data_IF_803219612388
#
_entry.id   IF_803219612388
#
_cell.length_a   1.000
_cell.length_b   1.000
_cell.length_c   1.000
_cell.angle_alpha   90.00
_cell.angle_beta   90.00
_cell.angle_gamma   90.00
#
_symmetry.space_group_name_H-M   'P 1'
#
loop_
_entity.id
_entity.type
_entity.pdbx_description
1 polymer ?
#
# COMPACT_ATOMS: atom_id res chain seq x y z
N UNK A 1 8.63 11.74 0.90
CA UNK A 1 8.16 12.73 0.50
C UNK A 1 8.27 12.93 -0.55
N UNK A 2 9.00 12.48 -1.84
CA UNK A 2 8.68 12.06 -3.50
C UNK A 2 7.59 11.25 -3.61
N UNK A 3 7.56 10.27 -2.96
CA UNK A 3 5.63 9.62 -3.09
C UNK A 3 4.58 10.65 -3.18
N UNK A 4 4.67 11.05 -1.97
CA UNK A 4 3.55 12.60 -1.81
C UNK A 4 3.11 13.61 -3.35
N UNK A 5 4.81 14.09 -3.51
CA UNK A 5 4.89 14.67 -4.51
C UNK A 5 4.59 14.03 -5.94
N UNK A 6 4.84 12.70 -6.25
CA UNK A 6 4.37 11.86 -7.59
C UNK A 6 2.56 11.84 -7.20
N UNK A 7 1.79 11.53 -6.03
CA UNK A 7 0.97 11.30 -5.67
C UNK A 7 -0.26 12.60 -6.05
N UNK A 8 0.76 14.13 -5.41
CA UNK A 8 -0.52 15.14 -6.05
C UNK A 8 -0.39 15.38 -7.25
N UNK A 9 0.54 14.63 -8.53
CA UNK A 9 0.07 14.86 -9.58
C UNK A 9 -0.55 13.86 -10.39
N UNK A 10 -0.80 12.69 -9.89
CA UNK A 10 -1.80 12.06 -10.09
C UNK A 10 -1.73 10.49 -9.15
N UNK A 11 -2.52 10.01 -8.45
CA UNK A 11 -2.48 8.88 -7.63
C UNK A 11 -2.34 7.29 -8.14
N UNK A 12 -2.59 7.37 -9.50
CA UNK A 12 -2.14 6.22 -10.60
C UNK A 12 -0.46 6.17 -10.51
N UNK A 13 0.19 7.31 -11.17
CA UNK A 13 1.46 7.74 -11.13
C UNK A 13 1.82 7.68 -9.59
N UNK A 14 1.57 7.63 -8.54
CA UNK A 14 1.74 7.73 -7.11
C UNK A 14 1.78 6.23 -7.00
N UNK A 15 1.05 5.53 -7.12
CA UNK A 15 1.32 3.80 -7.10
C UNK A 15 1.88 3.22 -8.02
N UNK A 16 1.97 3.54 -8.92
CA UNK A 16 3.35 3.03 -10.20
C UNK A 16 4.39 3.53 -9.46
N UNK A 17 4.43 4.76 -8.50
CA UNK A 17 6.20 4.92 -8.19
C UNK A 17 6.56 4.07 -6.63
N UNK A 18 5.51 4.22 -5.94
CA UNK A 18 5.08 3.38 -4.60
C UNK A 18 6.33 1.58 -5.44
N UNK A 19 5.41 1.14 -6.46
CA UNK A 19 5.43 -0.14 -6.46
C UNK A 19 7.19 -0.31 -7.01
N UNK A 20 7.44 0.68 -8.02
CA UNK A 20 9.05 0.81 -8.50
C UNK A 20 9.72 0.57 -7.40
N UNK A 21 10.05 1.55 -6.43
CA UNK A 21 10.54 2.23 -5.40
C UNK A 21 10.60 0.79 -4.37
N UNK A 22 9.39 -0.16 -4.15
CA UNK A 22 9.07 -1.42 -3.58
C UNK A 22 10.36 -2.44 -4.08
N UNK A 23 10.58 -2.81 -5.60
CA UNK A 23 10.98 -3.39 -6.54
C UNK A 23 12.35 -3.48 -6.58
N UNK A 24 12.56 -2.44 -6.47
CA UNK A 24 13.88 -1.49 -6.06
C UNK A 24 14.58 -1.96 -5.15
N UNK A 25 14.06 -1.79 -4.46
CA UNK A 25 14.71 -2.19 -2.94
C UNK A 25 14.59 -3.74 -2.51
N UNK A 26 13.43 -4.30 -2.79
CA UNK A 26 13.20 -5.91 -2.16
C UNK A 26 13.57 -6.92 -3.29
N UNK A 27 13.59 -6.85 -4.76
CA UNK A 27 13.58 -7.10 -6.09
C UNK A 27 15.44 -7.06 -6.30
N UNK A 28 15.35 -5.83 -6.58
CA UNK A 28 17.01 -5.36 -7.27
C UNK A 28 18.04 -4.85 -6.49
N UNK A 29 17.73 -4.97 -5.07
CA UNK A 29 18.93 -4.50 -3.94
C UNK A 29 19.27 -3.24 -4.06
N UNK A 30 18.47 -2.57 -4.42
CA UNK A 30 18.79 -0.90 -4.98
C UNK A 30 18.98 -0.26 -3.42
N UNK A 31 19.84 0.62 -3.34
CA UNK A 31 19.94 1.68 -2.25
C UNK A 31 18.78 3.03 -2.41
N UNK A 32 17.52 2.39 -2.36
CA UNK A 32 16.72 3.43 -2.13
C UNK A 32 16.49 4.81 -1.60
N UNK A 33 17.63 5.39 -0.25
CA UNK A 33 18.00 5.86 0.75
C UNK A 33 19.13 7.30 -0.59
N UNK A 34 19.48 6.14 -1.72
CA UNK A 34 20.05 7.36 -2.73
C UNK A 34 19.35 7.91 -3.65
N UNK A 35 19.63 9.17 -3.56
CA UNK A 35 18.61 10.34 -4.33
C UNK A 35 18.63 10.04 -5.73
N UNK A 36 20.14 9.54 -6.61
CA UNK A 36 20.18 8.52 -7.89
C UNK A 36 19.03 7.91 -8.10
N UNK A 37 19.18 6.80 -7.16
CA UNK A 37 18.14 5.71 -7.32
C UNK A 37 16.79 5.67 -7.57
N UNK A 38 16.05 7.01 -6.23
CA UNK A 38 15.03 7.41 -6.84
C UNK A 38 14.58 8.69 -7.85
N UNK A 39 15.31 9.25 -8.22
CA UNK A 39 15.54 10.29 -9.84
C UNK A 39 15.39 8.98 -11.18
N UNK A 40 16.21 8.01 -10.89
CA UNK A 40 15.57 6.90 -11.50
C UNK A 40 14.67 6.31 -12.23
N UNK A 41 14.03 5.90 -10.83
CA UNK A 41 12.76 6.08 -11.05
C UNK A 41 11.65 6.79 -11.36
N UNK A 42 11.72 8.07 -11.39
CA UNK A 42 11.04 9.13 -11.63
C UNK A 42 11.42 9.44 -13.12
N UNK A 43 12.68 9.24 -13.37
CA UNK A 43 12.90 9.17 -15.23
C UNK A 43 12.21 8.10 -16.34
N UNK A 44 12.32 7.14 -15.36
CA UNK A 44 11.44 5.70 -15.83
C UNK A 44 9.92 5.58 -16.19
N UNK A 45 9.06 6.83 -15.20
CA UNK A 45 7.71 6.83 -15.19
C UNK A 45 7.80 8.37 -16.03
N UNK A 46 8.44 8.78 -16.96
CA UNK A 46 8.47 10.26 -17.59
C UNK A 46 8.05 11.39 -16.28
N UNK A 47 8.12 10.95 -15.48
CA UNK A 47 7.88 12.28 -14.80
C UNK A 47 9.17 13.46 -15.05
N UNK A 48 9.11 14.82 -14.24
CA UNK A 48 10.21 16.25 -14.59
C UNK A 48 11.35 15.45 -13.10
N UNK A 49 12.53 15.22 -13.25
CA UNK A 49 13.34 15.27 -12.96
C UNK A 49 13.89 16.12 -12.51
N UNK A 50 14.16 17.22 -12.43
CA UNK A 50 14.35 18.58 -11.89
C UNK A 50 13.43 19.10 -11.03
N UNK A 51 12.11 18.68 -10.72
CA UNK A 51 11.17 19.09 -10.16
C UNK A 51 11.44 17.81 -8.75
N UNK A 52 11.62 17.11 -9.27
CA UNK A 52 11.73 16.16 -8.06
C UNK A 52 13.05 16.08 -7.28
N UNK A 53 14.29 16.72 -8.09
CA UNK A 53 15.56 17.21 -7.21
C UNK A 53 15.30 18.56 -6.64
N UNK A 54 14.10 19.28 -7.00
CA UNK A 54 13.57 20.31 -5.66
C UNK A 54 12.70 19.83 -4.67
N UNK A 55 12.37 18.70 -4.58
CA UNK A 55 11.59 18.33 -3.47
C UNK A 55 12.45 17.42 -2.80
N UNK A 56 14.03 16.85 -3.35
CA UNK A 56 14.72 16.14 -2.25
C UNK A 56 15.85 17.21 -1.56
N UNK A 57 15.48 18.19 -2.39
CA UNK A 57 16.36 19.20 -1.88
C UNK A 57 15.98 20.03 -0.77
N UNK A 58 14.61 20.09 -0.43
CA UNK A 58 13.56 21.02 0.33
C UNK A 58 13.34 20.31 1.09
N UNK A 59 12.01 21.16 1.96
CA UNK A 59 11.26 20.29 3.08
C UNK A 59 9.62 20.57 2.35
N UNK A 60 9.58 20.52 0.94
CA UNK A 60 8.57 20.17 0.11
C UNK A 60 7.94 18.75 1.19
N UNK A 61 6.42 18.75 1.10
CA UNK A 61 5.99 17.44 1.39
C UNK A 61 6.44 17.09 2.97
N UNK A 62 7.16 17.60 3.94
CA UNK A 62 7.43 17.33 4.60
C UNK A 62 6.53 17.12 5.71
N UNK A 63 5.33 18.49 5.83
CA UNK A 63 4.33 17.99 6.47
C UNK A 63 3.29 17.17 6.12
N UNK A 64 3.27 16.82 5.76
CA UNK A 64 2.04 15.53 4.51
C UNK A 64 2.40 14.33 5.58
N UNK A 65 4.38 13.92 5.36
CA UNK A 65 4.77 12.70 5.73
C UNK A 65 4.77 13.08 7.64
N UNK A 66 5.12 14.00 7.98
CA UNK A 66 4.77 14.14 9.42
C UNK A 66 3.24 13.91 9.77
N UNK A 67 2.02 14.59 9.21
CA UNK A 67 0.74 14.00 9.04
C UNK A 67 0.87 12.52 9.54
N UNK A 68 1.34 12.03 8.40
CA UNK A 68 0.70 10.53 7.69
C UNK A 68 1.30 10.02 9.10
N UNK A 69 2.31 10.31 9.49
CA UNK A 69 3.52 9.32 10.67
C UNK A 69 2.84 9.95 12.18
N UNK A 70 1.98 10.72 12.41
CA UNK A 70 1.21 10.94 13.45
C UNK A 70 -0.11 10.51 13.57
N UNK A 71 -1.18 10.71 11.98
CA UNK A 71 -2.29 9.65 11.79
C UNK A 71 -1.89 8.21 12.50
N UNK A 72 -0.82 7.82 11.87
CA UNK A 72 -0.44 6.44 12.24
C UNK A 72 -0.30 5.91 13.77
N UNK A 73 0.50 6.44 14.15
CA UNK A 73 0.74 6.84 15.88
C UNK A 73 -1.09 6.82 16.49
N UNK A 74 -1.94 7.82 16.16
CA UNK A 74 -3.25 7.88 16.96
C UNK A 74 -3.86 6.92 16.86
N UNK A 75 -4.28 5.94 15.96
CA UNK A 75 -4.39 4.80 15.51
C UNK A 75 -3.61 3.86 16.24
N UNK A 76 -2.53 3.90 17.07
CA UNK A 76 -2.04 3.07 17.41
C UNK A 76 -1.20 2.22 17.04
N UNK A 77 -0.65 2.05 15.67
CA UNK A 77 0.36 1.70 14.89
C UNK A 77 2.07 1.33 15.73
N UNK A 78 2.14 0.44 15.79
CA UNK A 78 3.51 -0.18 16.32
C UNK A 78 4.79 -0.31 15.56
N UNK A 79 4.21 -1.27 14.46
CA UNK A 79 4.79 -1.94 13.78
C UNK A 79 4.00 -2.18 12.11
N UNK A 80 4.88 -2.83 11.63
CA UNK A 80 3.93 -3.55 10.29
C UNK A 80 4.18 -4.79 9.53
N UNK A 81 3.15 -5.44 9.60
CA UNK A 81 1.94 -4.67 8.77
C UNK A 81 0.66 -4.69 9.35
N UNK A 82 0.76 -2.98 9.25
CA UNK A 82 -0.61 -2.78 9.66
C UNK A 82 -1.48 -2.33 8.95
N UNK A 83 -3.36 -2.82 9.57
CA UNK A 83 -4.27 -2.41 7.89
C UNK A 83 -5.38 -2.26 8.56
N UNK A 84 -6.10 -0.98 8.26
CA UNK A 84 -6.99 -0.60 8.45
C UNK A 84 -8.13 -0.16 7.80
N UNK A 85 -9.26 -0.93 8.09
CA UNK A 85 -10.80 -0.91 7.33
C UNK A 85 -11.34 -0.20 8.16
N UNK A 86 -11.96 1.10 7.32
CA UNK A 86 -13.00 1.94 7.33
C UNK A 86 -13.08 3.18 8.57
N UNK A 87 -11.31 3.23 8.82
CA UNK A 87 -11.22 3.66 9.76
C UNK A 87 -11.36 3.48 10.94
N UNK A 88 -12.08 2.27 11.33
CA UNK A 88 -12.65 1.42 12.53
C UNK A 88 -12.02 0.27 13.39
N UNK A 89 -11.48 -0.77 12.10
CA UNK A 89 -11.58 -1.65 12.31
C UNK A 89 -9.40 -2.35 12.34
N UNK A 90 -8.85 -2.61 12.89
CA UNK A 90 -7.45 -2.82 12.83
C UNK A 90 -6.98 -4.01 12.73
N UNK A 91 -6.00 -4.50 11.83
CA UNK A 91 -5.12 -5.98 11.85
C UNK A 91 -3.66 -5.06 12.39
N UNK A 92 -2.63 -5.80 13.34
CA UNK A 92 -1.86 -5.59 13.52
C UNK A 92 -0.94 -7.11 13.01
N UNK A 93 0.22 -6.85 12.24
CA UNK A 93 0.75 -7.97 12.06
C UNK A 93 0.27 -9.01 10.63
N UNK A 94 0.96 -9.85 10.61
CA UNK A 94 0.30 -11.10 9.05
C UNK A 94 -0.24 -11.92 10.49
N UNK A 95 -1.87 -11.96 9.48
CA UNK A 95 -2.68 -12.81 10.16
C UNK A 95 -3.27 -14.02 9.54
N UNK A 96 -3.96 -14.72 9.87
CA UNK A 96 -4.69 -16.06 9.45
C UNK A 96 -5.31 -15.08 8.41
N UNK A 97 -6.04 -15.61 7.33
CA UNK A 97 -6.58 -15.64 6.10
C UNK A 97 -7.77 -14.93 6.81
N UNK A 98 -8.43 -15.73 7.46
CA UNK A 98 -9.67 -15.76 8.10
C UNK A 98 -9.81 -14.81 8.84
N UNK A 99 -8.77 -14.11 9.73
CA UNK A 99 -9.36 -13.00 10.25
C UNK A 99 -9.25 -11.69 9.59
N UNK A 100 -9.01 -11.72 8.42
CA UNK A 100 -8.94 -10.34 7.28
C UNK A 100 -10.30 -10.65 6.68
N UNK A 101 -10.92 -12.00 6.24
CA UNK A 101 -12.41 -11.98 5.54
C UNK A 101 -13.40 -11.89 6.77
N UNK A 102 -13.32 -12.48 7.84
CA UNK A 102 -13.91 -11.69 9.19
C UNK A 102 -14.45 -9.76 9.03
N UNK A 103 -13.13 -9.45 9.44
CA UNK A 103 -12.81 -8.22 9.23
C UNK A 103 -13.30 -7.42 8.42
N UNK A 104 -13.15 -7.74 7.03
CA UNK A 104 -14.06 -6.70 5.89
C UNK A 104 -15.52 -7.36 6.08
N UNK A 105 -15.76 -8.46 6.04
CA UNK A 105 -17.33 -8.65 6.25
C UNK A 105 -18.03 -7.76 7.14
N UNK A 106 -17.37 -7.53 8.59
CA UNK A 106 -17.77 -6.47 9.67
C UNK A 106 -17.42 -4.80 9.06
N UNK A 107 -16.57 -5.14 8.50
CA UNK A 107 -16.64 -3.45 8.35
C UNK A 107 -17.62 -3.29 7.12
N UNK A 108 -17.86 -3.80 5.92
CA UNK A 108 -18.87 -4.06 4.89
C UNK A 108 -20.70 -3.76 5.66
N UNK A 109 -20.33 -4.36 6.71
CA UNK A 109 -21.88 -4.84 7.17
C UNK A 109 -21.83 -3.15 8.10
N UNK A 110 -20.80 -2.99 8.93
CA UNK A 110 -20.90 -1.21 9.35
C UNK A 110 -21.11 -0.31 8.12
N UNK A 111 -20.97 -0.45 6.97
CA UNK A 111 -20.55 0.38 5.94
C UNK A 111 -22.01 0.25 5.67
N UNK A 112 -23.04 -0.89 5.94
CA UNK A 112 -24.64 -0.50 5.49
C UNK A 112 -24.24 -1.18 3.41
N UNK A 113 -23.03 -1.77 3.40
CA UNK A 113 -23.21 -2.70 2.52
C UNK A 113 -23.80 -4.34 2.89
N UNK A 114 -25.18 -4.73 1.71
CA UNK A 114 -25.27 -5.63 1.71
C UNK A 114 -24.33 -6.94 1.22
N UNK A 115 -24.41 -7.95 2.24
CA UNK A 115 -23.71 -9.24 1.80
C UNK A 115 -24.12 -9.88 0.29
N UNK A 116 -24.19 -9.07 -0.97
CA UNK A 116 -24.46 -9.87 -2.21
C UNK A 116 -23.61 -10.34 -3.21
N UNK A 117 -22.76 -11.48 -2.21
CA UNK A 117 -21.81 -12.22 -2.77
C UNK A 117 -22.50 -13.35 -3.11
N UNK A 118 -22.41 -13.48 -5.00
CA UNK A 118 -23.32 -14.53 -5.38
C UNK A 118 -22.00 -15.55 -5.66
N UNK A 119 -21.86 -16.40 -5.24
CA UNK A 119 -20.97 -17.56 -6.27
C UNK A 119 -21.03 -18.05 -7.54
N UNK A 120 -20.90 -17.01 -8.07
CA UNK A 120 -20.62 -17.68 -9.70
C UNK A 120 -20.78 -19.02 -9.81
N UNK A 121 -19.29 -19.55 -9.11
CA UNK A 121 -18.78 -21.01 -9.33
C UNK A 121 -18.39 -21.47 -8.27
N UNK A 122 -18.63 -22.54 -7.78
CA UNK A 122 -17.72 -23.35 -6.90
C UNK A 122 -16.21 -23.96 -7.45
N UNK A 123 -15.60 -23.62 -7.45
CA UNK A 123 -13.63 -24.82 -7.85
C UNK A 123 -13.88 -25.42 -7.01
N UNK A 124 -13.31 -26.56 -7.40
CA UNK A 124 -13.08 -28.21 -6.70
C UNK A 124 -12.47 -27.42 -5.65
N UNK A 125 -12.90 -27.86 -4.36
CA UNK A 125 -12.33 -28.13 -3.30
C UNK A 125 -11.22 -29.32 -3.18
N UNK A 126 -10.01 -29.71 -2.93
CA UNK A 126 -9.21 -30.56 -2.83
C UNK A 126 -9.56 -31.03 -1.82
N UNK A 127 -10.27 -32.08 -1.33
CA UNK A 127 -10.81 -32.72 -0.12
C UNK A 127 -8.94 -34.00 -0.22
N UNK A 128 -8.93 -33.89 0.79
CA UNK A 128 -7.01 -34.70 1.45
C UNK A 128 -7.37 -36.16 0.16
N UNK A 129 -7.79 -36.60 -0.37
CA UNK A 129 -7.34 -37.72 -0.79
C UNK A 129 -7.12 -38.15 -2.60
N UNK A 130 -7.68 -37.18 -3.86
CA UNK A 130 -7.60 -37.05 -5.04
C UNK A 130 -7.88 -35.74 -5.54
N UNK A 131 -6.90 -35.01 -5.84
CA UNK A 131 -6.92 -34.36 -7.07
C UNK A 131 -6.77 -34.82 -8.50
N UNK A 132 -7.96 -34.63 -9.34
CA UNK A 132 -8.00 -34.76 -10.37
C UNK A 132 -7.44 -33.97 -11.03
N UNK A 133 -7.15 -34.19 -12.30
CA UNK A 133 -6.58 -32.83 -12.92
C UNK A 133 -6.95 -32.76 -13.94
#
# INVERSE_FOLDING_TARGET
>A
RLTKWVESQSKELGAKFTEQVLQAYFIYGKAIGSDEELLAIVDSLGLNRKAAEEVLNNNTFMQEVEQDIYEASQIGVRGVPFFVFNNKWGISGAQPQQLFEKTIEQAAQDAGLKKNIQIVAEGSMCTDDSCDI
#
